data_IF_968739428436
#
_entry.id   IF_968739428436
#
_cell.length_a   1.000
_cell.length_b   1.000
_cell.length_c   1.000
_cell.angle_alpha   90.00
_cell.angle_beta   90.00
_cell.angle_gamma   90.00
#
_symmetry.space_group_name_H-M   'P 1'
#
loop_
_entity.id
_entity.type
_entity.pdbx_description
1 polymer ?
#
# COMPACT_ATOMS: atom_id res chain seq x y z
N UNK A 1 -6.69 8.89 -16.82
CA UNK A 1 -6.57 7.48 -15.97
C UNK A 1 -6.65 8.02 -14.29
N UNK A 2 -6.98 7.95 -13.93
CA UNK A 2 -6.66 8.53 -12.18
C UNK A 2 -5.68 8.03 -11.35
N UNK A 3 -5.30 9.47 -10.03
CA UNK A 3 -4.49 9.14 -9.76
C UNK A 3 -4.45 8.25 -8.40
N UNK A 4 -4.23 7.05 -7.95
CA UNK A 4 -3.91 6.42 -6.48
C UNK A 4 -3.08 6.89 -6.00
N UNK A 5 -3.31 6.83 -4.80
CA UNK A 5 -2.52 6.41 -2.98
C UNK A 5 -2.32 5.16 -2.77
N UNK A 6 -1.37 4.09 -3.11
CA UNK A 6 -1.60 2.63 -2.21
C UNK A 6 -0.67 3.11 -1.11
N UNK A 7 -1.82 2.40 0.10
CA UNK A 7 -0.88 2.32 1.40
C UNK A 7 -0.87 0.97 1.88
N UNK A 8 0.48 0.05 2.09
CA UNK A 8 1.17 -1.04 2.55
C UNK A 8 0.86 -0.96 3.87
N UNK A 9 0.05 -1.57 4.97
CA UNK A 9 0.01 -1.16 6.18
C UNK A 9 0.44 -2.71 6.98
N UNK A 10 0.57 -2.43 8.05
CA UNK A 10 1.12 -3.64 9.13
C UNK A 10 0.94 -3.58 10.59
N UNK A 11 -0.14 -4.50 10.88
CA UNK A 11 -0.29 -4.65 12.79
C UNK A 11 0.99 -5.12 13.40
N UNK A 12 1.55 -4.54 14.12
CA UNK A 12 2.70 -4.54 15.15
C UNK A 12 1.93 -4.75 16.26
N UNK A 13 2.39 -5.87 17.45
CA UNK A 13 2.00 -5.92 19.07
C UNK A 13 3.22 -5.06 19.32
N UNK A 14 3.27 -3.98 20.15
CA UNK A 14 3.95 -3.52 20.77
C UNK A 14 4.30 -4.38 22.28
N UNK A 15 5.59 -3.90 22.73
CA UNK A 15 5.90 -4.74 23.86
C UNK A 15 4.65 -4.53 25.22
N UNK A 16 3.71 -3.45 25.02
CA UNK A 16 3.07 -2.78 26.25
C UNK A 16 1.85 -3.84 25.90
N UNK A 17 1.57 -4.68 24.83
CA UNK A 17 0.48 -5.40 24.03
C UNK A 17 -0.64 -4.77 23.40
N UNK A 18 0.35 -3.25 23.28
CA UNK A 18 -0.93 -2.63 22.45
C UNK A 18 -0.87 -3.00 21.03
N UNK A 19 -1.75 -2.94 20.11
CA UNK A 19 -1.53 -2.86 18.58
C UNK A 19 -1.14 -1.39 18.32
N UNK A 20 -0.96 -1.38 17.17
CA UNK A 20 -0.40 -0.63 16.58
C UNK A 20 0.00 -0.54 14.90
N UNK A 21 -0.98 -0.08 14.41
CA UNK A 21 -1.03 -0.27 12.67
C UNK A 21 0.76 0.89 12.11
N UNK A 22 1.31 0.38 11.43
CA UNK A 22 2.43 1.29 10.48
C UNK A 22 2.91 1.06 9.22
N UNK A 23 2.35 2.21 8.53
CA UNK A 23 2.56 2.06 7.03
C UNK A 23 4.02 1.86 6.85
N UNK A 24 4.15 0.38 5.80
CA UNK A 24 4.98 -0.21 5.24
C UNK A 24 5.94 0.76 3.94
N UNK A 25 5.05 1.25 3.54
CA UNK A 25 5.25 1.59 2.13
C UNK A 25 3.72 2.45 1.78
N UNK A 26 4.07 3.55 1.16
CA UNK A 26 3.32 4.20 0.02
C UNK A 26 3.47 4.47 -1.15
N UNK A 27 2.67 4.35 -2.20
CA UNK A 27 3.30 4.47 -3.79
C UNK A 27 1.98 5.14 -4.15
N UNK A 28 2.33 5.91 -5.57
CA UNK A 28 1.66 6.66 -6.17
C UNK A 28 1.53 5.96 -7.45
N UNK A 29 0.04 5.72 -8.09
CA UNK A 29 0.12 4.91 -9.49
C UNK A 29 -1.05 5.66 -9.77
N UNK A 30 -0.68 5.39 -11.27
CA UNK A 30 -2.00 6.10 -12.08
C UNK A 30 -2.69 4.72 -12.46
N UNK A 31 -4.53 4.45 -12.69
CA UNK A 31 -4.68 2.86 -13.28
C UNK A 31 -6.19 3.96 -13.45
N UNK A 32 -6.80 2.45 -14.52
CA UNK A 32 -8.45 3.08 -14.74
C UNK A 32 -9.25 2.86 -13.54
N UNK A 33 -8.66 2.08 -12.52
CA UNK A 33 -9.49 1.97 -11.27
C UNK A 33 -8.81 1.47 -10.37
N UNK A 34 -9.50 1.73 -9.03
CA UNK A 34 -8.98 0.98 -7.81
C UNK A 34 -8.55 -0.26 -8.03
N UNK A 35 -8.83 -0.91 -8.39
CA UNK A 35 -8.51 -2.61 -8.28
C UNK A 35 -7.19 -2.95 -9.12
N UNK A 36 -7.04 -1.88 -10.25
CA UNK A 36 -6.06 -2.16 -11.10
C UNK A 36 -4.97 -1.35 -10.50
N UNK A 37 -5.17 -0.24 -9.75
CA UNK A 37 -4.25 0.46 -8.79
C UNK A 37 -3.46 -0.32 -7.54
N UNK A 38 -4.18 -1.03 -6.68
CA UNK A 38 -4.06 -1.88 -5.86
C UNK A 38 -3.15 -3.22 -6.37
N UNK A 39 -3.23 -3.67 -7.91
CA UNK A 39 -2.37 -4.67 -8.56
C UNK A 39 -1.06 -4.22 -9.06
N UNK A 40 -1.33 -2.66 -9.85
CA UNK A 40 0.02 -2.37 -10.24
C UNK A 40 0.75 -1.79 -9.07
N UNK A 41 0.40 -1.73 -8.03
CA UNK A 41 1.18 -1.40 -6.85
C UNK A 41 1.53 -2.28 -5.88
N UNK A 42 0.83 -3.60 -5.59
CA UNK A 42 1.21 -4.62 -5.02
C UNK A 42 2.45 -5.30 -5.94
N UNK A 43 2.74 -4.96 -7.39
CA UNK A 43 3.83 -5.31 -7.63
C UNK A 43 5.46 -4.29 -7.84
N UNK A 44 4.92 -3.44 -7.67
CA UNK A 44 5.96 -2.11 -7.83
C UNK A 44 6.27 -2.47 -5.79
N UNK A 45 5.34 -2.53 -5.58
CA UNK A 45 6.12 -2.76 -3.84
C UNK A 45 7.03 -3.91 -3.50
N UNK A 46 6.60 -5.26 -4.16
CA UNK A 46 7.33 -5.83 -4.28
C UNK A 46 8.95 -6.02 -5.15
N UNK A 47 9.04 -5.13 -6.19
CA UNK A 47 10.12 -4.75 -7.11
C UNK A 47 10.59 -4.03 -6.06
N UNK A 48 10.77 -2.79 -5.70
CA UNK A 48 10.84 -1.86 -4.90
C UNK A 48 12.03 -2.95 -3.51
N UNK A 49 11.12 -3.27 -3.17
CA UNK A 49 11.80 -4.38 -2.17
C UNK A 49 12.57 -5.34 -1.97
N UNK A 50 12.79 -6.02 -3.40
CA UNK A 50 13.34 -7.05 -3.94
C UNK A 50 12.37 -8.42 -3.22
N UNK A 51 10.95 -8.66 -3.23
CA UNK A 51 10.27 -8.56 -1.76
C UNK A 51 10.01 -10.09 -3.38
N UNK A 52 9.55 -11.18 -2.70
CA UNK A 52 8.54 -12.50 -3.44
C UNK A 52 7.25 -12.25 -3.19
N UNK A 53 6.87 -11.59 -2.65
CA UNK A 53 5.37 -11.36 -2.06
C UNK A 53 4.99 -10.29 -1.42
N UNK A 54 4.46 -9.03 -1.42
CA UNK A 54 4.32 -8.40 -0.34
C UNK A 54 3.58 -8.49 0.77
N UNK A 55 2.36 -9.38 1.02
CA UNK A 55 2.21 -10.05 2.19
C UNK A 55 3.11 -10.64 3.28
N UNK A 56 4.30 -10.50 2.64
CA UNK A 56 5.49 -10.82 4.20
C UNK A 56 5.57 -9.26 4.76
N UNK A 57 5.24 -8.33 4.22
CA UNK A 57 6.17 -7.29 4.79
C UNK A 57 4.42 -6.39 5.13
N UNK A 58 3.93 -6.60 4.38
CA UNK A 58 2.55 -6.00 4.88
C UNK A 58 0.98 -7.15 5.02
N UNK A 59 -0.06 -6.30 5.89
CA UNK A 59 -1.60 -7.54 6.29
C UNK A 59 -2.05 -6.71 5.56
N UNK A 60 -2.25 -5.19 4.99
CA UNK A 60 -3.37 -4.82 4.61
C UNK A 60 -2.89 -3.71 3.16
N UNK A 61 -3.74 -3.33 2.35
CA UNK A 61 -3.35 -2.64 1.13
C UNK A 61 -4.44 -1.49 0.96
N UNK A 62 -4.63 -0.47 1.61
CA UNK A 62 -5.40 0.35 1.60
C UNK A 62 -5.13 1.47 0.01
N UNK A 63 -6.19 1.74 -0.52
CA UNK A 63 -6.12 2.34 -1.99
C UNK A 63 -7.60 4.01 -1.60
N UNK A 64 -6.67 4.68 -2.11
CA UNK A 64 -7.70 6.01 -1.78
C UNK A 64 -7.45 7.45 -3.42
N UNK A 65 -8.04 7.06 -4.08
CA UNK A 65 -7.77 8.13 -4.92
C UNK A 65 -7.93 9.56 -4.55
N UNK A 66 -6.34 9.94 -5.17
CA UNK A 66 -6.16 11.65 -4.78
C UNK A 66 -7.29 12.63 -5.71
N UNK A 67 -7.93 12.68 -4.72
CA UNK A 67 -8.82 14.26 -5.47
C UNK A 67 -7.47 15.65 -5.62
N UNK A 68 -6.69 15.61 -6.65
CA UNK A 68 -5.75 16.43 -6.80
C UNK A 68 -6.80 18.04 -6.75
N UNK A 69 -6.81 19.06 -6.16
CA UNK A 69 -7.61 20.41 -6.25
C UNK A 69 -6.18 20.71 -7.00
N UNK A 70 -7.15 21.77 -8.27
CA UNK A 70 -6.74 22.33 -8.73
C UNK A 70 -5.76 23.63 -8.83
#
# INVERSE_FOLDING_TARGET
MTRYVVRFMKDILGENGRHAEVCQGLLEVEAANSHDASEIAKRKFCEAGRLKEWSLHADRVHVAETDFPS
#
